data_IF_081127765294
#
_entry.id   IF_081127765294
#
_cell.length_a   1.000
_cell.length_b   1.000
_cell.length_c   1.000
_cell.angle_alpha   90.00
_cell.angle_beta   90.00
_cell.angle_gamma   90.00
#
_symmetry.space_group_name_H-M   'P 1'
#
loop_
_entity.id
_entity.type
_entity.pdbx_description
1 polymer ?
#
# COMPACT_ATOMS: atom_id res chain seq x y z
N UNK A 1 4.06 34.68 -62.13
CA UNK A 1 3.33 35.19 -60.83
C UNK A 1 2.02 35.06 -61.02
N UNK A 2 1.38 34.16 -59.75
CA UNK A 2 0.01 34.01 -59.58
C UNK A 2 -0.89 34.38 -58.66
N UNK A 3 -1.54 35.53 -58.58
CA UNK A 3 -1.96 36.18 -57.15
C UNK A 3 -3.53 35.58 -56.61
N UNK A 4 -3.13 35.10 -55.41
CA UNK A 4 -3.82 34.28 -54.19
C UNK A 4 -4.52 35.56 -54.09
N UNK A 5 -6.02 34.86 -54.70
CA UNK A 5 -7.10 36.00 -54.07
C UNK A 5 -7.15 35.82 -52.27
N UNK A 6 -7.34 37.31 -51.75
CA UNK A 6 -7.37 37.52 -50.22
C UNK A 6 -8.65 37.11 -49.91
N UNK A 7 -9.85 36.71 -50.19
CA UNK A 7 -10.65 35.75 -49.82
C UNK A 7 -10.69 34.91 -49.12
N UNK A 8 -9.53 33.80 -49.38
CA UNK A 8 -9.48 32.26 -49.24
C UNK A 8 -8.34 32.42 -47.99
N UNK A 9 -7.38 33.21 -47.94
CA UNK A 9 -6.66 33.97 -46.42
C UNK A 9 -7.55 34.26 -44.97
N UNK A 10 -8.54 35.07 -45.95
CA UNK A 10 -9.63 34.89 -44.30
C UNK A 10 -9.77 33.68 -44.35
N UNK A 11 -10.48 32.75 -44.82
CA UNK A 11 -11.29 31.69 -44.25
C UNK A 11 -10.80 30.88 -43.65
N UNK A 12 -9.62 30.21 -44.08
CA UNK A 12 -8.57 29.84 -43.40
C UNK A 12 -8.31 30.54 -42.08
N UNK A 13 -7.64 31.77 -42.09
CA UNK A 13 -7.49 32.05 -40.81
C UNK A 13 -9.07 32.09 -39.46
N UNK A 14 -10.16 32.14 -40.00
CA UNK A 14 -11.15 31.73 -39.34
C UNK A 14 -11.42 30.32 -38.22
N UNK A 15 -11.08 29.28 -39.69
CA UNK A 15 -11.42 28.07 -39.11
C UNK A 15 -9.88 28.03 -38.48
N UNK A 16 -8.89 28.08 -38.33
CA UNK A 16 -7.36 28.35 -37.27
C UNK A 16 -7.48 28.60 -36.31
N UNK A 17 -8.25 29.49 -35.96
CA UNK A 17 -8.86 30.04 -34.61
C UNK A 17 -10.22 29.25 -33.93
N UNK A 18 -10.97 28.97 -34.72
CA UNK A 18 -12.01 28.24 -33.96
C UNK A 18 -11.79 26.74 -33.79
N UNK A 19 -10.23 25.97 -34.31
CA UNK A 19 -9.62 24.67 -33.54
C UNK A 19 -9.10 24.79 -32.72
N UNK A 20 -8.38 26.05 -32.33
CA UNK A 20 -7.71 26.54 -31.27
C UNK A 20 -8.29 26.37 -29.86
N UNK A 21 -9.48 27.01 -29.91
CA UNK A 21 -10.68 27.82 -28.70
C UNK A 21 -11.15 25.38 -28.49
N UNK A 22 -11.44 24.66 -28.93
CA UNK A 22 -11.91 23.60 -28.58
C UNK A 22 -10.88 22.62 -27.88
N UNK A 23 -9.63 23.00 -27.69
CA UNK A 23 -8.90 22.35 -27.08
C UNK A 23 -8.77 22.75 -25.49
N UNK A 24 -9.24 23.72 -25.21
CA UNK A 24 -8.86 24.52 -23.93
C UNK A 24 -9.76 23.71 -22.67
N UNK A 25 -10.98 23.63 -23.13
CA UNK A 25 -11.80 22.93 -22.35
C UNK A 25 -11.83 21.57 -21.75
N UNK A 26 -11.16 20.64 -22.09
CA UNK A 26 -11.01 19.29 -21.78
C UNK A 26 -9.95 18.79 -20.99
N UNK A 27 -8.98 19.75 -20.38
CA UNK A 27 -8.24 19.39 -19.27
C UNK A 27 -8.29 20.14 -18.13
N UNK A 28 -9.59 21.04 -17.60
CA UNK A 28 -9.46 21.38 -16.32
C UNK A 28 -10.50 20.57 -15.59
N UNK A 29 -11.73 19.74 -16.13
CA UNK A 29 -12.27 18.81 -15.85
C UNK A 29 -11.81 17.63 -15.36
N UNK A 30 -10.91 17.19 -15.82
CA UNK A 30 -9.46 15.89 -15.39
C UNK A 30 -9.24 16.77 -14.28
N UNK A 31 -8.54 17.93 -13.97
CA UNK A 31 -7.85 17.80 -12.58
C UNK A 31 -8.63 18.47 -11.55
N UNK A 32 -10.11 18.91 -11.80
CA UNK A 32 -11.08 18.86 -10.55
C UNK A 32 -11.56 17.85 -9.47
N UNK A 33 -11.32 16.68 -10.40
CA UNK A 33 -11.91 14.81 -9.72
C UNK A 33 -10.79 14.78 -8.73
N UNK A 34 -9.57 15.04 -9.42
CA UNK A 34 -8.51 14.85 -8.57
C UNK A 34 -7.68 14.98 -7.24
N UNK A 35 -8.59 16.34 -7.23
CA UNK A 35 -8.62 17.83 -5.86
C UNK A 35 -9.52 17.96 -4.88
N UNK A 36 -10.06 16.53 -4.29
CA UNK A 36 -11.03 16.54 -3.07
C UNK A 36 -10.30 16.26 -1.91
N UNK A 37 -10.34 17.24 -1.11
CA UNK A 37 -9.45 17.18 0.13
C UNK A 37 -9.76 16.39 0.64
N UNK A 38 -8.98 15.45 1.39
CA UNK A 38 -9.27 14.31 2.42
C UNK A 38 -10.02 14.90 3.01
N UNK A 39 -11.25 14.08 3.56
CA UNK A 39 -11.74 14.45 4.50
C UNK A 39 -10.89 14.13 5.89
N UNK A 40 -11.16 14.98 7.23
CA UNK A 40 -10.83 15.17 8.21
C UNK A 40 -11.54 14.53 9.39
N UNK A 41 -11.52 13.09 9.63
CA UNK A 41 -12.44 12.88 10.98
C UNK A 41 -12.08 12.97 12.29
N UNK A 42 -12.74 13.42 13.23
CA UNK A 42 -12.66 13.64 14.65
C UNK A 42 -12.91 11.97 15.18
N UNK A 43 -11.82 11.30 14.96
CA UNK A 43 -12.12 10.23 15.91
C UNK A 43 -10.06 9.82 16.36
N UNK A 44 -10.56 8.86 17.72
CA UNK A 44 -9.26 8.78 18.22
C UNK A 44 -8.34 7.89 17.44
N UNK A 45 -6.83 8.11 17.47
CA UNK A 45 -5.92 7.43 16.80
C UNK A 45 -6.21 5.95 17.43
N UNK A 46 -6.28 4.73 16.93
CA UNK A 46 -5.99 3.27 17.44
C UNK A 46 -4.74 2.59 17.19
N UNK A 47 -4.34 1.75 17.54
CA UNK A 47 -3.05 0.73 17.52
C UNK A 47 -3.35 -0.39 16.93
N UNK A 48 -3.69 -0.88 15.59
CA UNK A 48 -4.36 -1.58 14.85
C UNK A 48 -3.14 -3.07 15.01
N UNK A 49 -1.74 -2.66 15.20
CA UNK A 49 -1.03 -3.44 14.96
C UNK A 49 0.14 -3.27 15.87
N UNK A 50 0.84 -3.96 17.33
CA UNK A 50 1.56 -3.55 17.80
C UNK A 50 2.44 -5.19 17.48
N UNK A 51 4.13 -4.12 17.17
CA UNK A 51 5.13 -4.95 17.46
C UNK A 51 5.85 -5.76 18.42
N UNK A 52 5.89 -4.33 19.40
CA UNK A 52 6.10 -4.75 20.52
C UNK A 52 6.23 -3.14 21.61
N UNK A 53 6.58 -3.06 23.01
CA UNK A 53 6.16 -1.67 24.18
C UNK A 53 6.71 -0.55 23.06
N UNK A 54 7.33 -0.48 22.38
CA UNK A 54 7.14 0.94 21.52
C UNK A 54 7.91 0.99 20.15
N UNK A 55 6.92 -0.10 19.16
CA UNK A 55 6.86 -0.32 17.98
C UNK A 55 5.17 -0.59 17.71
N UNK A 56 4.66 0.08 16.51
CA UNK A 56 3.16 -0.38 16.11
C UNK A 56 3.21 0.63 15.23
N UNK A 57 1.96 0.01 14.62
CA UNK A 57 0.86 0.95 13.28
C UNK A 57 -0.23 1.55 14.41
N UNK A 58 -0.52 2.76 13.68
CA UNK A 58 -1.38 3.88 14.44
C UNK A 58 -2.24 4.15 13.11
N UNK A 59 -3.77 3.94 13.71
CA UNK A 59 -4.56 4.20 12.21
C UNK A 59 -5.50 5.51 12.84
N UNK A 60 -5.31 6.67 11.98
CA UNK A 60 -6.12 7.50 12.15
C UNK A 60 -7.37 7.93 10.93
N UNK A 61 -7.55 9.31 11.47
CA UNK A 61 -8.41 9.98 10.20
C UNK A 61 -9.11 9.25 9.45
N UNK A 62 -9.88 8.03 10.28
CA UNK A 62 -10.40 7.11 9.70
C UNK A 62 -12.23 7.31 9.93
N UNK A 63 -13.11 7.00 8.53
CA UNK A 63 -14.32 6.79 8.63
C UNK A 63 -14.76 5.03 9.54
N UNK A 64 -14.29 4.36 9.11
CA UNK A 64 -14.82 3.23 9.34
C UNK A 64 -13.18 2.66 10.02
N UNK A 65 -13.09 1.11 9.95
CA UNK A 65 -12.06 0.25 10.21
C UNK A 65 -11.06 -0.15 8.45
N UNK A 66 -11.76 0.73 7.53
CA UNK A 66 -11.39 -0.03 5.77
C UNK A 66 -10.64 1.23 5.43
N UNK A 67 -11.31 2.52 6.10
CA UNK A 67 -10.63 3.66 5.16
C UNK A 67 -10.30 4.98 6.14
N UNK A 68 -9.30 4.90 6.41
CA UNK A 68 -8.08 5.70 7.02
C UNK A 68 -6.61 5.82 6.63
N UNK A 69 -5.86 6.52 7.60
CA UNK A 69 -4.73 6.91 7.54
C UNK A 69 -3.87 5.89 8.32
N UNK A 70 -2.49 5.35 8.00
CA UNK A 70 -2.11 4.30 8.91
C UNK A 70 -0.57 4.50 8.99
N UNK A 71 0.16 4.70 10.53
CA UNK A 71 1.38 5.31 10.34
C UNK A 71 2.27 4.64 11.29
N UNK A 72 3.54 4.59 10.75
CA UNK A 72 4.65 3.21 11.64
C UNK A 72 4.63 4.15 12.42
N UNK A 73 4.85 3.70 13.87
CA UNK A 73 5.34 4.64 15.19
C UNK A 73 6.31 3.71 15.99
N UNK A 74 7.93 4.64 15.91
CA UNK A 74 8.80 4.19 17.01
C UNK A 74 8.73 5.32 17.95
N UNK A 75 8.00 4.96 18.91
CA UNK A 75 8.14 5.92 20.31
C UNK A 75 9.84 6.38 20.39
N UNK A 76 11.10 5.24 20.59
CA UNK A 76 11.71 4.78 21.37
C UNK A 76 13.05 6.13 20.87
N UNK A 77 12.87 5.90 18.67
CA UNK A 77 13.54 6.00 17.63
C UNK A 77 13.14 7.57 17.67
N UNK A 78 12.33 7.83 17.84
CA UNK A 78 11.30 9.06 17.38
C UNK A 78 10.62 9.15 16.01
N UNK A 79 10.36 8.12 15.57
CA UNK A 79 9.81 7.72 14.15
C UNK A 79 8.52 7.52 14.26
N UNK A 80 7.95 8.46 13.10
CA UNK A 80 6.74 8.94 12.67
C UNK A 80 6.69 8.53 11.42
N UNK A 81 6.23 7.25 10.61
CA UNK A 81 6.18 7.45 8.69
C UNK A 81 5.44 6.64 8.56
N UNK A 82 4.62 7.81 7.30
CA UNK A 82 3.50 7.28 6.37
C UNK A 82 3.03 6.07 6.09
N UNK A 83 2.27 5.15 6.29
CA UNK A 83 2.01 3.68 5.24
C UNK A 83 1.37 4.20 4.22
N UNK A 84 0.15 5.52 4.31
CA UNK A 84 -0.84 5.43 2.97
C UNK A 84 -2.15 5.30 3.75
N UNK A 85 -2.64 5.82 2.98
CA UNK A 85 -4.50 5.40 3.57
C UNK A 85 -5.44 4.23 2.65
N UNK A 86 -6.11 3.74 3.42
CA UNK A 86 -6.73 2.19 2.71
C UNK A 86 -6.07 1.14 1.97
N UNK A 87 -4.99 0.86 2.84
CA UNK A 87 -4.25 0.05 2.41
C UNK A 87 -3.35 -1.22 3.57
N UNK A 88 -3.03 -1.27 4.60
CA UNK A 88 -2.45 -1.89 5.62
C UNK A 88 -3.57 -2.54 6.71
N UNK A 89 -4.27 -1.66 6.90
CA UNK A 89 -5.13 -1.87 8.01
C UNK A 89 -6.68 -3.15 6.69
N UNK A 90 -6.17 -2.79 5.73
CA UNK A 90 -7.20 -3.63 5.09
C UNK A 90 -6.82 -5.38 4.94
N UNK A 91 -5.27 -5.18 5.06
CA UNK A 91 -4.57 -6.74 5.30
C UNK A 91 -5.10 -7.79 5.86
N UNK A 92 -5.79 -9.17 5.53
CA UNK A 92 -6.67 -9.85 6.19
C UNK A 92 -5.55 -11.45 6.38
N UNK A 93 -4.44 -11.22 5.95
CA UNK A 93 -3.39 -12.66 6.62
C UNK A 93 -2.76 -12.25 8.11
N UNK A 94 -1.57 -13.28 7.84
CA UNK A 94 -0.85 -13.06 8.88
C UNK A 94 0.37 -12.29 9.12
N UNK A 95 1.03 -11.59 9.88
CA UNK A 95 1.89 -11.06 9.84
C UNK A 95 2.63 -10.84 10.96
N UNK A 96 4.04 -11.21 11.12
CA UNK A 96 4.94 -11.58 11.42
C UNK A 96 6.31 -10.68 11.68
N UNK A 97 6.63 -9.26 12.26
CA UNK A 97 7.38 -8.74 12.30
C UNK A 97 8.61 -9.07 13.24
N UNK A 98 9.38 -10.35 12.94
CA UNK A 98 10.05 -10.99 14.22
C UNK A 98 11.75 -10.08 13.92
N UNK A 99 12.06 -9.79 13.42
CA UNK A 99 13.46 -9.13 13.49
C UNK A 99 13.77 -8.45 14.42
N UNK A 100 14.83 -8.99 15.34
CA UNK A 100 15.46 -8.68 16.69
C UNK A 100 16.16 -7.31 16.45
N UNK A 101 16.79 -7.04 15.52
CA UNK A 101 17.42 -5.43 15.56
C UNK A 101 16.80 -4.55 15.28
N UNK A 102 14.86 -4.59 14.92
CA UNK A 102 13.85 -3.94 14.18
C UNK A 102 14.30 -3.28 13.57
N UNK A 103 15.32 -3.11 12.24
CA UNK A 103 15.74 -2.84 11.16
C UNK A 103 14.94 -3.05 10.16
N UNK A 104 14.52 -4.51 9.91
CA UNK A 104 14.10 -4.68 8.93
C UNK A 104 12.51 -5.18 9.19
N UNK A 105 12.04 -4.47 8.74
CA UNK A 105 9.64 -4.23 8.55
C UNK A 105 8.98 -4.84 7.00
N UNK A 106 7.76 -5.40 7.39
CA UNK A 106 7.35 -5.41 6.18
C UNK A 106 5.62 -5.25 6.78
N UNK A 107 5.09 -4.52 5.91
CA UNK A 107 3.52 -3.93 6.04
C UNK A 107 2.79 -4.62 4.81
N UNK A 108 2.24 -5.21 4.77
CA UNK A 108 1.50 -5.70 3.65
C UNK A 108 -0.07 -5.34 3.54
N UNK A 109 -0.05 -4.79 1.81
CA UNK A 109 -1.33 -4.15 1.83
C UNK A 109 -2.66 -4.49 1.19
N UNK A 110 -3.96 -4.21 1.87
CA UNK A 110 -5.02 -4.96 0.76
C UNK A 110 -6.22 -3.90 0.19
N UNK A 111 -6.62 -3.75 -1.06
CA UNK A 111 -7.53 -2.94 -0.81
C UNK A 111 -8.72 -3.36 -0.28
N UNK A 112 -9.37 -2.00 0.63
CA UNK A 112 -11.00 -2.16 0.97
C UNK A 112 -11.79 -3.34 0.18
N UNK A 113 -13.09 -3.80 1.21
CA UNK A 113 -13.67 -4.19 0.63
C UNK A 113 -14.56 -3.70 -0.39
N UNK A 114 -14.78 -4.48 -1.46
CA UNK A 114 -15.73 -3.83 -2.58
C UNK A 114 -14.99 -3.29 -3.59
N UNK A 115 -13.94 -2.85 -3.04
CA UNK A 115 -12.78 -2.16 -4.36
C UNK A 115 -12.46 -2.48 -6.07
N UNK A 116 -13.88 -1.38 -6.39
CA UNK A 116 -13.41 -1.92 -7.96
C UNK A 116 -11.99 -2.45 -9.05
N UNK A 117 -11.63 -3.30 -9.39
CA UNK A 117 -10.41 -3.46 -9.72
C UNK A 117 -10.52 -3.26 -11.48
N UNK A 118 -9.46 -2.70 -11.77
CA UNK A 118 -9.76 -2.64 -13.84
C UNK A 118 -9.83 -4.16 -14.37
N UNK A 119 -9.58 -4.47 -15.94
CA UNK A 119 -10.17 -5.45 -16.28
C UNK A 119 -8.85 -6.00 -15.95
N UNK A 120 -7.36 -5.71 -15.97
CA UNK A 120 -6.38 -6.45 -15.69
C UNK A 120 -5.88 -6.82 -14.21
N UNK A 121 -7.34 -6.65 -13.29
CA UNK A 121 -6.95 -7.30 -11.92
C UNK A 121 -6.45 -5.79 -10.95
N UNK A 122 -6.29 -5.93 -9.57
CA UNK A 122 -5.63 -5.24 -8.48
C UNK A 122 -4.00 -5.52 -8.38
N UNK A 123 -3.41 -5.02 -8.65
CA UNK A 123 -2.25 -5.25 -8.50
C UNK A 123 -1.92 -4.64 -7.19
N UNK A 124 -1.68 -5.30 -5.82
CA UNK A 124 -1.31 -5.34 -4.05
C UNK A 124 -0.16 -5.28 -4.27
N UNK A 125 0.49 -4.00 -3.61
CA UNK A 125 1.99 -4.27 -3.25
C UNK A 125 2.09 -4.61 -1.52
N UNK A 126 3.03 -4.75 -0.94
CA UNK A 126 3.64 -4.99 0.50
C UNK A 126 4.47 -4.02 0.11
N UNK A 127 4.97 -2.91 1.84
CA UNK A 127 5.59 -1.87 1.78
C UNK A 127 6.48 -2.92 2.98
N UNK A 128 8.28 -2.45 2.71
CA UNK A 128 8.94 -2.87 3.64
C UNK A 128 10.35 -2.16 3.85
N UNK A 129 10.93 -2.12 5.31
CA UNK A 129 11.82 -1.19 5.21
C UNK A 129 13.32 -2.30 5.48
N UNK A 130 14.36 -1.32 5.22
CA UNK A 130 15.38 -2.14 5.74
C UNK A 130 16.56 -1.04 7.17
N UNK A 131 15.70 0.31 7.62
CA UNK A 131 16.31 1.10 7.83
C UNK A 131 15.38 1.78 8.98
N UNK A 132 14.72 0.70 9.82
CA UNK A 132 14.28 0.54 11.11
C UNK A 132 12.46 1.72 10.93
N UNK A 133 11.93 1.59 9.53
CA UNK A 133 11.07 2.55 9.60
C UNK A 133 10.72 3.67 8.86
N UNK A 134 12.07 4.03 8.84
CA UNK A 134 12.34 5.63 8.30
C UNK A 134 12.13 6.00 6.87
N UNK A 135 12.29 4.40 6.25
CA UNK A 135 11.74 4.55 4.78
C UNK A 135 11.21 3.50 4.28
N UNK A 136 10.31 3.55 3.47
CA UNK A 136 9.40 1.97 3.34
C UNK A 136 9.45 1.89 1.36
N UNK A 137 9.88 0.87 1.10
CA UNK A 137 10.07 0.94 -0.57
C UNK A 137 8.81 -0.61 -0.85
N UNK A 138 8.09 -0.17 -1.61
CA UNK A 138 6.80 -1.05 -2.57
C UNK A 138 7.54 -2.01 -3.17
N UNK A 139 6.97 -3.32 -3.17
CA UNK A 139 6.76 -4.57 -4.38
C UNK A 139 5.24 -5.14 -4.49
N UNK A 140 4.97 -5.14 -5.61
CA UNK A 140 3.65 -6.45 -5.65
C UNK A 140 3.84 -7.89 -5.85
N UNK A 141 2.81 -8.09 -4.66
CA UNK A 141 2.77 -9.74 -4.13
C UNK A 141 1.71 -10.40 -4.48
N UNK A 142 0.71 -9.57 -4.90
CA UNK A 142 -0.67 -9.87 -5.60
C UNK A 142 -1.17 -9.64 -6.44
N UNK A 143 -1.86 -10.14 -7.32
CA UNK A 143 -2.67 -9.94 -8.60
C UNK A 143 -3.61 -10.53 -8.59
N UNK A 144 -4.90 -9.89 -8.26
CA UNK A 144 -6.40 -10.22 -7.78
C UNK A 144 -7.47 -9.25 -8.11
N UNK A 145 -8.83 -10.00 -8.50
CA UNK A 145 -10.06 -9.01 -8.45
C UNK A 145 -10.26 -9.08 -7.69
N UNK A 146 -10.02 -9.62 -6.18
CA UNK A 146 -10.51 -9.74 -5.10
C UNK A 146 -9.23 -9.53 -3.82
N UNK A 147 -8.55 -8.54 -3.77
CA UNK A 147 -7.25 -8.40 -2.78
C UNK A 147 -7.99 -8.55 -1.43
N UNK A 148 -8.94 -7.85 -0.81
CA UNK A 148 -9.52 -7.58 0.44
C UNK A 148 -9.17 -9.25 1.04
N UNK A 149 -10.67 -10.20 0.13
CA UNK A 149 -10.49 -11.64 0.78
C UNK A 149 -9.11 -12.39 0.87
N UNK A 150 -8.53 -12.24 -0.81
CA UNK A 150 -7.31 -13.19 -0.95
C UNK A 150 -6.13 -12.81 -0.42
N UNK A 151 -5.90 -11.79 0.45
CA UNK A 151 -4.76 -11.59 1.32
C UNK A 151 -5.05 -12.42 2.73
N UNK A 152 -6.24 -12.86 3.04
CA UNK A 152 -6.13 -14.01 4.26
C UNK A 152 -5.38 -15.20 3.78
N UNK A 153 -5.25 -15.72 2.36
CA UNK A 153 -4.51 -16.33 2.45
C UNK A 153 -2.89 -16.82 2.40
N UNK A 154 -2.66 -15.33 2.72
CA UNK A 154 -1.21 -14.70 2.98
C UNK A 154 -0.74 -14.79 4.38
N UNK A 155 0.94 -15.27 4.30
CA UNK A 155 1.10 -14.84 5.75
C UNK A 155 2.57 -14.25 5.56
N UNK A 156 2.86 -13.48 6.14
CA UNK A 156 4.25 -12.38 5.68
C UNK A 156 4.65 -12.48 7.12
N UNK A 157 6.24 -12.49 7.01
CA UNK A 157 7.05 -12.86 8.14
C UNK A 157 8.68 -12.42 8.01
N UNK A 158 9.06 -11.50 8.50
CA UNK A 158 10.58 -10.89 8.30
C UNK A 158 10.94 -11.74 9.89
N UNK A 159 12.29 -11.68 9.64
CA UNK A 159 13.38 -13.00 10.67
C UNK A 159 14.79 -12.14 10.04
N UNK A 160 15.64 -11.64 10.89
CA UNK A 160 16.69 -11.04 10.47
C UNK A 160 16.80 -10.44 8.90
N UNK A 161 17.54 -10.80 8.24
CA UNK A 161 17.69 -10.35 7.01
C UNK A 161 16.97 -10.85 5.61
N UNK A 162 15.33 -11.53 6.25
CA UNK A 162 14.72 -12.74 5.47
C UNK A 162 13.31 -11.57 5.48
N UNK A 163 12.70 -11.66 4.61
CA UNK A 163 11.05 -11.40 4.34
C UNK A 163 10.48 -12.57 3.33
N UNK A 164 9.56 -13.87 4.00
CA UNK A 164 8.75 -14.56 4.02
C UNK A 164 7.91 -14.07 3.54
N UNK A 165 7.12 -14.50 2.16
CA UNK A 165 5.56 -14.60 1.67
C UNK A 165 5.31 -15.24 1.24
N UNK A 166 4.15 -16.05 2.04
CA UNK A 166 3.78 -17.49 1.79
C UNK A 166 2.37 -17.01 1.29
N UNK A 167 2.43 -18.34 0.13
CA UNK A 167 0.40 -18.02 -0.42
C UNK A 167 -0.16 -19.64 0.10
N UNK A 168 -0.93 -19.15 0.69
CA UNK A 168 -2.00 -20.56 0.99
C UNK A 168 -2.73 -21.14 -0.47
N UNK A 169 -1.64 -22.57 -0.87
CA UNK A 169 -2.24 -23.15 -1.75
C UNK A 169 -2.89 -24.41 -1.44
N UNK A 170 -4.25 -25.10 -1.57
CA UNK A 170 -4.97 -26.19 -0.74
C UNK A 170 -4.35 -26.25 0.71
N UNK A 171 -3.76 -27.61 1.16
CA UNK A 171 -3.38 -27.91 2.32
C UNK A 171 -1.34 -27.15 2.23
N UNK A 172 -1.39 -26.74 1.35
CA UNK A 172 0.23 -26.32 1.80
C UNK A 172 0.45 -24.83 1.15
N UNK A 173 1.40 -24.26 1.32
CA UNK A 173 1.79 -22.76 0.84
C UNK A 173 3.08 -22.66 0.23
N UNK A 174 2.64 -22.08 -0.98
CA UNK A 174 3.91 -21.45 -1.37
C UNK A 174 4.86 -20.46 -1.30
N UNK A 175 6.27 -20.08 -0.59
CA UNK A 175 7.27 -19.42 -0.25
C UNK A 175 8.09 -19.17 -1.14
N UNK A 176 7.87 -17.38 -0.98
CA UNK A 176 9.09 -16.60 -1.63
C UNK A 176 9.77 -16.16 -0.77
N UNK A 177 11.23 -16.42 -0.61
CA UNK A 177 12.30 -15.68 0.60
C UNK A 177 12.73 -14.42 -0.38
N UNK A 178 12.69 -13.46 -0.01
CA UNK A 178 13.65 -12.66 -0.14
C UNK A 178 14.34 -11.78 0.85
N UNK A 179 16.01 -11.51 0.40
CA UNK A 179 16.51 -10.54 0.74
C UNK A 179 16.60 -9.73 1.54
N UNK A 180 16.15 -9.42 3.05
CA UNK A 180 16.59 -7.71 3.67
C UNK A 180 17.44 -7.59 3.85
N UNK A 181 18.80 -7.15 2.47
CA UNK A 181 19.92 -6.46 3.78
C UNK A 181 19.61 -5.32 3.27
N UNK A 182 20.60 -4.32 3.58
CA UNK A 182 20.15 -2.70 3.90
C UNK A 182 20.00 -2.32 2.39
N UNK A 183 19.40 -1.65 2.18
CA UNK A 183 19.36 -0.60 1.27
C UNK A 183 18.96 -1.70 -0.25
N UNK A 184 18.70 -2.54 0.02
CA UNK A 184 17.76 -3.31 -1.25
C UNK A 184 16.68 -2.87 -1.75
N UNK A 185 16.57 -2.90 -2.90
CA UNK A 185 15.38 -2.93 -3.84
C UNK A 185 14.75 -4.20 -4.48
N UNK A 186 13.65 -4.61 -4.08
CA UNK A 186 13.46 -6.05 -4.46
C UNK A 186 12.74 -6.08 -5.67
N UNK A 187 12.49 -4.69 -6.30
CA UNK A 187 11.89 -4.41 -7.90
C UNK A 187 13.39 -4.38 -8.69
N UNK A 188 14.77 -5.02 -8.46
CA UNK A 188 15.50 -4.43 -9.40
C UNK A 188 16.31 -5.81 -8.80
N UNK A 189 17.44 -6.42 -10.13
CA UNK A 189 18.31 -7.77 -9.65
C UNK A 189 19.01 -7.53 -8.32
N UNK A 190 19.20 -8.29 -7.51
CA UNK A 190 19.76 -8.20 -6.25
C UNK A 190 21.48 -8.43 -6.54
N UNK A 191 22.21 -7.64 -5.79
CA UNK A 191 23.70 -7.23 -5.77
C UNK A 191 23.94 -8.48 -5.73
N UNK A 192 25.69 -8.75 -6.44
CA UNK A 192 26.35 -9.71 -6.29
C UNK A 192 26.19 -10.83 -4.89
N UNK A 193 26.31 -12.09 -5.11
CA UNK A 193 26.27 -12.45 -3.59
C UNK A 193 24.51 -12.72 -2.73
N UNK A 194 24.15 -11.74 -2.79
CA UNK A 194 22.30 -11.52 -2.45
C UNK A 194 21.58 -12.58 -3.64
N UNK A 195 20.99 -13.82 -2.57
CA UNK A 195 19.74 -14.69 -3.04
C UNK A 195 18.55 -14.94 -2.29
N UNK A 196 17.75 -14.67 -3.16
CA UNK A 196 16.08 -14.62 -2.82
C UNK A 196 16.19 -16.59 -2.97
N UNK A 197 14.73 -17.10 -2.31
CA UNK A 197 14.60 -18.76 -2.71
C UNK A 197 13.50 -18.77 -3.04
N UNK A 198 12.34 -20.17 -3.29
CA UNK A 198 11.09 -20.08 -3.43
C UNK A 198 11.08 -21.72 -3.02
N UNK A 199 9.97 -22.03 -2.44
CA UNK A 199 9.82 -22.70 -1.61
C UNK A 199 8.22 -23.71 -1.45
N UNK A 200 8.20 -24.93 -1.56
CA UNK A 200 6.62 -25.57 -0.82
C UNK A 200 6.73 -25.34 0.33
N UNK A 201 5.85 -24.87 1.70
CA UNK A 201 6.23 -25.11 3.20
C UNK A 201 6.81 -26.51 3.65
N UNK A 202 5.59 -27.31 2.91
CA UNK A 202 6.22 -28.81 3.01
C UNK A 202 7.32 -29.28 2.79
N UNK A 203 8.49 -28.71 2.35
CA UNK A 203 9.75 -29.13 1.95
C UNK A 203 10.50 -27.86 2.82
N UNK A 204 10.41 -27.54 3.56
CA UNK A 204 11.16 -26.58 4.63
C UNK A 204 9.69 -26.74 6.01
N UNK A 205 9.49 -27.35 6.31
CA UNK A 205 8.17 -27.26 7.74
C UNK A 205 8.50 -26.43 8.74
N UNK A 206 9.65 -26.00 8.76
CA UNK A 206 10.47 -25.21 10.36
C UNK A 206 10.69 -23.90 9.77
N UNK A 207 10.27 -23.15 8.41
CA UNK A 207 10.67 -22.05 8.23
C UNK A 207 10.12 -20.66 8.65
N UNK A 208 9.23 -21.15 9.59
CA UNK A 208 8.43 -20.09 10.41
C UNK A 208 8.82 -20.32 12.00
N UNK A 209 9.27 -21.43 12.34
CA UNK A 209 9.77 -22.23 13.27
C UNK A 209 10.02 -21.18 14.38
N UNK A 210 8.88 -20.53 15.81
CA UNK A 210 9.52 -20.06 16.70
C UNK A 210 9.36 -18.49 16.53
N UNK A 211 9.22 -18.19 15.10
CA UNK A 211 8.79 -16.63 14.61
C UNK A 211 7.77 -16.25 15.73
N UNK A 212 7.68 -15.15 16.16
CA UNK A 212 6.50 -14.27 16.60
C UNK A 212 7.09 -12.89 16.59
N UNK A 213 5.76 -12.20 16.26
CA UNK A 213 5.50 -10.72 16.53
C UNK A 213 5.92 -10.55 18.02
N UNK A 214 7.27 -9.68 18.57
CA UNK A 214 7.41 -9.90 20.15
C UNK A 214 6.14 -9.37 20.95
N UNK A 215 5.18 -8.91 20.64
CA UNK A 215 3.79 -8.53 21.25
C UNK A 215 2.94 -9.71 20.93
N UNK A 216 3.13 -10.44 20.51
CA UNK A 216 2.80 -11.86 20.26
C UNK A 216 1.32 -11.71 19.33
N UNK A 217 0.99 -9.84 18.85
CA UNK A 217 0.22 -9.68 17.92
C UNK A 217 0.58 -10.10 16.05
N UNK A 218 -0.27 -10.66 15.65
CA UNK A 218 0.34 -11.50 14.15
C UNK A 218 -0.73 -11.13 13.53
N UNK A 219 -1.91 -9.99 13.49
CA UNK A 219 -3.04 -9.43 12.43
C UNK A 219 -3.02 -7.81 12.59
N UNK A 220 -3.88 -7.17 12.20
CA UNK A 220 -3.94 -5.85 12.28
C UNK A 220 -5.50 -6.30 12.69
N UNK A 221 -5.88 -5.77 14.09
CA UNK A 221 -7.22 -5.03 14.74
C UNK A 221 -7.57 -3.65 14.94
N UNK A 222 -8.67 -3.41 14.31
CA UNK A 222 -9.71 -2.10 14.66
C UNK A 222 -10.43 -2.35 15.19
N UNK A 223 -10.99 -1.41 15.88
CA UNK A 223 -12.41 -1.48 16.97
C UNK A 223 -13.35 -0.62 16.07
N UNK A 224 -14.33 -1.55 16.05
CA UNK A 224 -15.43 -0.85 14.74
C UNK A 224 -16.59 -0.05 15.33
N UNK A 225 -16.46 -0.34 16.59
CA UNK A 225 -17.34 0.57 17.54
C UNK A 225 -17.13 2.03 17.74
N UNK A 226 -15.61 2.42 17.76
CA UNK A 226 -14.95 3.95 17.24
C UNK A 226 -15.48 4.42 16.31
N UNK A 227 -16.64 5.56 16.14
CA UNK A 227 -16.88 6.39 15.07
C UNK A 227 -16.65 7.63 14.61
N UNK A 228 -16.31 8.59 14.09
CA UNK A 228 -16.23 9.79 13.85
C UNK A 228 -17.25 10.85 14.62
N UNK A 229 -16.94 11.68 15.00
CA UNK A 229 -18.33 12.46 15.73
C UNK A 229 -19.10 13.52 14.89
N UNK A 230 -17.95 13.52 13.76
CA UNK A 230 -18.47 14.30 12.53
C UNK A 230 -18.99 13.62 11.45
N UNK A 231 -19.83 13.71 10.92
CA UNK A 231 -20.58 12.94 9.95
C UNK A 231 -19.99 13.32 8.27
N UNK A 232 -20.52 12.48 7.69
CA UNK A 232 -19.30 12.97 6.06
C UNK A 232 -20.31 14.41 5.32
N UNK A 233 -21.51 14.57 6.09
CA UNK A 233 -22.16 15.41 5.18
C UNK A 233 -21.29 17.26 5.54
N UNK A 234 -20.91 17.08 7.02
CA UNK A 234 -20.60 18.12 7.02
C UNK A 234 -18.70 18.60 6.44
N UNK A 235 -18.59 17.52 6.00
CA UNK A 235 -16.93 17.82 5.46
C UNK A 235 -17.35 18.20 4.14
N UNK A 236 -18.14 18.29 3.46
CA UNK A 236 -18.52 18.68 2.08
C UNK A 236 -18.91 20.00 1.86
N UNK A 237 -18.58 20.98 2.98
CA UNK A 237 -19.12 22.39 2.97
C UNK A 237 -17.78 23.09 3.07
#
# INVERSE_FOLDING_TARGET
MMRVPHSIARVLLVIGISVLTLSACVSDERRSRYSQPIPHYDVPAQVIYRIDDHRYVSFENYSDCFHGDAFYIDTRLGIRTDLGREGVENFQGKLINADPSGRNLVFPMAAPPHTACSDRSCSTPLIYSTDSGRTFHGMVYMKTFNPFNRSKDYTMAVNGDRLYVAEKIQDDAYVIEYPLVQGIDLTKPYPPGVRGSSFTASWRPTYLSGLRTPSGQERFTCDASIRPKNNAAELSQ
#
